data_IF_967580533069
#
_entry.id   IF_967580533069
#
_cell.length_a   1.000
_cell.length_b   1.000
_cell.length_c   1.000
_cell.angle_alpha   90.00
_cell.angle_beta   90.00
_cell.angle_gamma   90.00
#
_symmetry.space_group_name_H-M   'P 1'
#
loop_
_entity.id
_entity.type
_entity.pdbx_description
1 polymer ?
#
# COMPACT_ATOMS: atom_id res chain seq x y z
N UNK A 1 -15.04 -10.27 -19.35
CA UNK A 1 -15.07 -11.53 -20.35
C UNK A 1 -13.86 -11.08 -21.40
N UNK A 2 -12.70 -10.23 -21.74
CA UNK A 2 -11.89 -10.74 -22.79
C UNK A 2 -10.73 -11.34 -21.58
N UNK A 3 -10.38 -10.49 -20.49
CA UNK A 3 -9.17 -10.90 -19.28
C UNK A 3 -9.13 -12.58 -19.11
N UNK A 4 -10.22 -13.10 -18.98
CA UNK A 4 -10.56 -14.67 -18.66
C UNK A 4 -9.84 -15.62 -19.53
N UNK A 5 -9.96 -14.95 -20.97
CA UNK A 5 -9.32 -15.88 -22.24
C UNK A 5 -7.91 -16.22 -21.49
N UNK A 6 -6.95 -15.09 -21.41
CA UNK A 6 -6.19 -15.25 -20.85
C UNK A 6 -5.13 -15.83 -19.49
N UNK A 7 -5.91 -15.86 -18.21
CA UNK A 7 -5.89 -16.56 -17.18
C UNK A 7 -6.29 -17.88 -17.19
N UNK A 8 -5.95 -18.56 -16.56
CA UNK A 8 -5.96 -19.88 -16.03
C UNK A 8 -5.09 -19.87 -14.72
N UNK A 9 -5.23 -21.05 -13.76
CA UNK A 9 -4.77 -21.70 -12.57
C UNK A 9 -3.25 -21.50 -12.57
N UNK A 10 -2.70 -21.96 -13.74
CA UNK A 10 -1.11 -21.63 -13.99
C UNK A 10 -0.66 -20.59 -14.89
N UNK A 11 -1.56 -19.31 -15.00
CA UNK A 11 -0.45 -17.98 -15.30
C UNK A 11 -0.23 -17.63 -14.57
N UNK A 12 0.80 -17.08 -14.35
CA UNK A 12 1.34 -16.00 -13.50
C UNK A 12 1.50 -15.19 -13.64
N UNK A 13 0.73 -13.72 -12.94
CA UNK A 13 0.96 -12.19 -13.44
C UNK A 13 1.91 -12.01 -12.43
N UNK A 14 2.50 -10.75 -13.48
CA UNK A 14 3.70 -10.03 -12.62
C UNK A 14 3.41 -8.77 -13.12
N UNK A 15 3.63 -7.43 -11.84
CA UNK A 15 3.53 -6.46 -11.92
C UNK A 15 3.83 -5.46 -10.80
N UNK A 16 4.45 -4.06 -11.05
CA UNK A 16 5.49 -3.37 -10.23
C UNK A 16 4.53 -2.52 -9.13
N UNK A 17 4.64 -3.13 -7.79
CA UNK A 17 4.10 -2.45 -6.99
C UNK A 17 2.45 -3.29 -7.36
N UNK A 18 2.06 -5.05 -7.63
CA UNK A 18 1.26 -5.29 -8.15
C UNK A 18 0.17 -5.68 -7.12
N UNK A 19 0.10 -5.28 -5.33
CA UNK A 19 -0.77 -5.37 -4.78
C UNK A 19 -2.27 -4.42 -4.94
N UNK A 20 -1.57 -2.97 -5.35
CA UNK A 20 -2.89 -2.05 -6.16
C UNK A 20 -3.54 -2.92 -7.04
N UNK A 21 -2.82 -3.09 -8.24
CA UNK A 21 -3.72 -3.93 -9.48
C UNK A 21 -4.60 -4.88 -8.74
N UNK A 22 -4.22 -6.02 -8.37
CA UNK A 22 -4.64 -7.15 -7.43
C UNK A 22 -5.68 -6.40 -6.79
N UNK A 23 -6.00 -5.25 -5.82
CA UNK A 23 -7.00 -5.02 -4.97
C UNK A 23 -7.49 -4.35 -5.70
N UNK A 24 -7.40 -3.45 -6.93
CA UNK A 24 -8.47 -2.62 -7.72
C UNK A 24 -9.52 -3.96 -8.25
N UNK A 25 -8.63 -5.32 -8.87
CA UNK A 25 -8.83 -6.08 -9.55
C UNK A 25 -10.54 -6.38 -8.92
N UNK A 26 -9.58 -7.08 -7.51
CA UNK A 26 -10.57 -8.08 -6.49
C UNK A 26 -11.95 -6.97 -5.93
N UNK A 27 -12.30 -5.58 -5.86
CA UNK A 27 -13.17 -4.86 -5.98
C UNK A 27 -14.13 -4.77 -6.98
N UNK A 28 -12.90 -4.73 -8.20
CA UNK A 28 -13.63 -4.73 -9.37
C UNK A 28 -14.72 -5.74 -9.85
N UNK A 29 -14.34 -7.09 -9.31
CA UNK A 29 -15.06 -8.17 -9.65
C UNK A 29 -16.26 -8.43 -8.81
N UNK A 30 -16.10 -7.65 -7.08
CA UNK A 30 -17.12 -7.80 -6.60
C UNK A 30 -18.36 -6.87 -6.89
N UNK A 31 -17.84 -5.91 -7.34
CA UNK A 31 -18.67 -4.66 -7.89
C UNK A 31 -19.41 -4.90 -8.38
N UNK A 32 -19.14 -5.38 -10.31
CA UNK A 32 -19.77 -6.02 -11.06
C UNK A 32 -20.41 -7.32 -10.97
N UNK A 33 -20.24 -8.25 -10.13
CA UNK A 33 -20.74 -9.63 -9.93
C UNK A 33 -20.22 -10.42 -10.73
N UNK A 34 -18.68 -10.32 -10.92
CA UNK A 34 -18.11 -10.94 -12.12
C UNK A 34 -17.81 -12.19 -11.51
N UNK A 35 -17.46 -13.40 -11.95
CA UNK A 35 -16.60 -14.89 -11.59
C UNK A 35 -15.28 -14.24 -11.01
N UNK A 36 -14.62 -14.81 -9.85
CA UNK A 36 -13.57 -14.49 -9.53
C UNK A 36 -12.60 -15.19 -10.17
N UNK A 37 -11.29 -14.75 -11.47
CA UNK A 37 -10.32 -15.78 -11.70
C UNK A 37 -9.79 -16.16 -10.25
N UNK A 38 -8.79 -17.84 -11.06
CA UNK A 38 -7.74 -18.18 -10.67
C UNK A 38 -6.49 -18.27 -11.46
N UNK A 39 -5.63 -17.37 -10.28
CA UNK A 39 -4.27 -17.27 -11.30
C UNK A 39 -3.19 -17.14 -9.69
N UNK A 40 -1.98 -17.09 -10.53
CA UNK A 40 -0.70 -17.13 -9.57
C UNK A 40 -0.43 -15.45 -9.95
N UNK A 41 -0.14 -14.30 -8.74
CA UNK A 41 0.57 -13.55 -9.06
C UNK A 41 2.36 -13.05 -8.16
N UNK A 42 2.77 -12.07 -8.83
CA UNK A 42 4.14 -12.06 -8.14
C UNK A 42 4.48 -10.98 -8.33
N UNK A 43 5.11 -9.83 -7.18
CA UNK A 43 5.69 -8.17 -7.26
C UNK A 43 6.96 -8.19 -7.67
N UNK A 44 7.32 -7.15 -8.63
CA UNK A 44 8.83 -7.33 -9.33
C UNK A 44 9.21 -6.09 -8.69
N UNK A 45 8.57 -5.42 -7.49
CA UNK A 45 8.95 -4.13 -6.73
C UNK A 45 9.68 -4.86 -5.23
N UNK A 46 9.14 -6.23 -4.93
CA UNK A 46 9.18 -7.19 -4.28
C UNK A 46 10.75 -7.79 -4.46
N UNK A 47 11.10 -8.01 -5.38
CA UNK A 47 11.81 -8.99 -6.14
C UNK A 47 13.29 -7.90 -6.11
N UNK A 48 12.62 -6.99 -6.72
CA UNK A 48 14.07 -5.83 -6.28
C UNK A 48 14.86 -5.68 -5.57
N UNK A 49 13.89 -5.32 -4.72
CA UNK A 49 14.43 -5.66 -2.87
C UNK A 49 15.40 -6.27 -2.50
N UNK A 50 14.70 -7.90 -3.36
CA UNK A 50 15.66 -8.61 -2.73
C UNK A 50 16.96 -9.04 -3.06
N UNK A 51 16.90 -8.56 -4.73
CA UNK A 51 18.29 -9.00 -5.61
C UNK A 51 19.27 -7.39 -5.58
N UNK A 52 18.44 -6.08 -5.23
CA UNK A 52 19.21 -4.83 -5.69
C UNK A 52 19.36 -4.33 -3.75
N UNK A 53 19.39 -4.76 -3.04
CA UNK A 53 18.83 -4.20 -1.45
C UNK A 53 19.88 -2.65 -1.52
N UNK A 54 20.71 -2.19 -2.12
CA UNK A 54 21.26 -0.96 -1.95
C UNK A 54 20.81 -0.01 -2.79
N UNK A 55 19.75 -0.35 -3.71
CA UNK A 55 18.89 0.66 -4.69
C UNK A 55 18.45 1.62 -3.96
N UNK A 56 18.72 3.17 -4.41
CA UNK A 56 18.39 4.39 -3.64
C UNK A 56 16.92 4.09 -3.35
N UNK A 57 15.95 3.83 -4.52
CA UNK A 57 14.75 3.41 -4.31
C UNK A 57 14.25 2.14 -5.64
N UNK A 58 13.01 1.79 -5.10
CA UNK A 58 12.47 0.45 -6.00
C UNK A 58 11.10 0.70 -6.80
N UNK A 59 11.42 1.90 -7.58
CA UNK A 59 10.26 2.31 -8.45
C UNK A 59 10.90 2.16 -9.68
N UNK A 60 10.05 1.86 -10.61
CA UNK A 60 9.96 0.72 -11.91
C UNK A 60 11.04 1.35 -12.66
N UNK A 61 11.16 2.61 -12.84
CA UNK A 61 11.59 3.58 -13.80
C UNK A 61 13.36 3.47 -13.04
N UNK A 62 13.90 3.17 -11.89
CA UNK A 62 14.87 2.90 -11.08
C UNK A 62 15.81 1.42 -11.29
N UNK A 63 14.09 0.47 -11.37
CA UNK A 63 14.87 -0.88 -11.25
C UNK A 63 15.43 -0.93 -13.06
N UNK A 64 14.38 -0.76 -14.15
CA UNK A 64 14.91 -0.76 -15.29
C UNK A 64 15.76 -0.36 -15.68
N UNK A 65 16.58 0.91 -15.37
CA UNK A 65 17.61 1.59 -15.26
C UNK A 65 18.80 0.95 -14.79
N UNK A 66 18.84 0.08 -13.70
CA UNK A 66 19.41 -0.49 -13.24
C UNK A 66 19.82 -1.79 -14.20
N UNK A 67 19.16 -2.70 -14.65
CA UNK A 67 18.77 -3.91 -15.69
C UNK A 67 19.62 -3.53 -17.41
N UNK A 68 19.41 -2.30 -16.95
CA UNK A 68 19.72 -1.86 -18.47
C UNK A 68 18.69 -1.60 -19.66
N UNK A 69 17.55 -1.52 -18.93
CA UNK A 69 16.71 -1.21 -19.98
C UNK A 69 16.42 0.03 -20.15
N UNK A 70 16.73 0.30 -20.79
CA UNK A 70 16.35 1.98 -21.57
C UNK A 70 15.15 2.07 -22.72
N UNK A 71 14.43 1.20 -22.70
CA UNK A 71 13.13 1.79 -23.59
C UNK A 71 12.12 1.82 -23.03
N UNK A 72 12.33 2.16 -21.96
CA UNK A 72 11.20 2.52 -20.72
C UNK A 72 9.92 3.84 -21.02
N UNK A 73 8.84 4.20 -21.67
CA UNK A 73 8.07 5.54 -21.70
C UNK A 73 7.51 5.16 -20.54
N UNK A 74 7.53 6.23 -19.36
CA UNK A 74 7.19 5.71 -17.94
C UNK A 74 5.42 6.56 -18.49
N UNK A 75 4.79 5.98 -16.95
CA UNK A 75 3.64 6.58 -17.45
C UNK A 75 2.39 5.80 -18.98
N UNK A 76 3.15 4.60 -19.68
CA UNK A 76 2.45 3.74 -20.47
C UNK A 76 2.20 2.67 -19.87
N UNK A 77 0.90 2.21 -20.03
CA UNK A 77 0.52 1.16 -19.30
C UNK A 77 0.93 -0.49 -19.61
N UNK A 78 1.74 -0.13 -21.39
CA UNK A 78 1.99 -1.09 -22.37
C UNK A 78 3.91 -1.18 -21.72
N UNK A 79 4.38 -0.51 -22.03
CA UNK A 79 5.71 -0.21 -21.74
C UNK A 79 6.11 -0.70 -20.46
N UNK A 80 5.25 -0.37 -19.35
CA UNK A 80 5.44 -0.71 -17.55
C UNK A 80 5.11 -2.02 -17.72
N UNK A 81 4.59 -2.81 -18.35
CA UNK A 81 4.38 -4.25 -18.38
C UNK A 81 5.70 -4.83 -18.98
N UNK A 82 5.96 -4.98 -20.48
CA UNK A 82 7.03 -4.87 -20.92
C UNK A 82 7.91 -4.80 -19.97
N UNK A 83 8.47 -3.73 -18.97
CA UNK A 83 9.37 -3.81 -17.85
C UNK A 83 9.08 -4.55 -16.79
N UNK A 84 7.86 -4.81 -16.41
CA UNK A 84 7.82 -5.85 -15.60
C UNK A 84 8.63 -7.38 -16.24
N UNK A 85 8.35 -7.51 -17.19
CA UNK A 85 8.90 -8.70 -18.02
C UNK A 85 10.21 -9.04 -17.94
N UNK A 86 10.74 -7.75 -18.45
CA UNK A 86 12.30 -7.32 -18.87
C UNK A 86 12.98 -7.58 -17.70
N UNK A 87 11.96 -6.99 -16.02
CA UNK A 87 12.42 -7.46 -14.81
C UNK A 87 12.84 -9.08 -14.63
N UNK A 88 11.71 -9.50 -15.09
CA UNK A 88 11.64 -11.01 -14.82
C UNK A 88 12.77 -12.12 -15.44
N UNK A 89 12.69 -11.29 -16.85
CA UNK A 89 14.02 -12.25 -17.50
C UNK A 89 15.00 -11.69 -17.27
N UNK A 90 15.92 -10.71 -16.82
CA UNK A 90 16.68 -10.22 -16.32
C UNK A 90 17.38 -10.84 -15.30
N UNK A 91 16.46 -11.44 -14.26
CA UNK A 91 16.31 -12.47 -13.15
C UNK A 91 16.03 -14.13 -13.45
N UNK A 92 15.97 -14.31 -14.78
CA UNK A 92 15.75 -16.01 -14.76
C UNK A 92 17.12 -16.01 -16.22
N UNK A 93 17.77 -15.08 -16.44
CA UNK A 93 18.74 -15.53 -17.28
C UNK A 93 19.76 -16.85 -17.28
N UNK A 94 20.34 -16.66 -15.77
CA UNK A 94 21.12 -17.76 -15.19
C UNK A 94 20.42 -18.58 -14.77
N UNK A 95 18.96 -19.20 -14.57
CA UNK A 95 18.20 -20.06 -14.09
C UNK A 95 18.21 -21.50 -14.46
N UNK A 96 18.50 -22.05 -13.93
CA UNK A 96 18.50 -24.05 -14.54
C UNK A 96 17.27 -24.58 -13.73
N UNK A 97 16.51 -24.05 -13.18
CA UNK A 97 14.80 -24.54 -12.95
C UNK A 97 13.87 -24.66 -13.93
N UNK A 98 13.16 -25.36 -13.79
CA UNK A 98 12.58 -25.95 -14.99
C UNK A 98 11.16 -24.95 -15.15
N UNK A 99 10.85 -24.26 -14.22
CA UNK A 99 9.72 -23.15 -14.19
C UNK A 99 10.11 -21.97 -13.63
N UNK A 100 8.79 -20.67 -14.25
CA UNK A 100 9.27 -19.55 -13.80
C UNK A 100 9.75 -18.96 -12.14
N UNK A 101 8.23 -19.86 -11.94
CA UNK A 101 7.63 -19.86 -10.47
C UNK A 101 8.85 -20.21 -9.54
N UNK A 102 9.53 -21.82 -10.06
CA UNK A 102 10.25 -22.41 -8.84
C UNK A 102 11.86 -21.51 -8.91
N UNK A 103 12.18 -20.69 -10.23
CA UNK A 103 13.00 -19.41 -10.01
C UNK A 103 13.19 -18.62 -9.35
N UNK A 104 11.63 -18.15 -9.17
CA UNK A 104 11.45 -17.19 -8.65
C UNK A 104 11.59 -17.03 -7.03
N UNK A 105 11.17 -18.56 -6.59
CA UNK A 105 10.89 -18.69 -5.10
C UNK A 105 12.38 -19.15 -4.46
N UNK A 106 13.58 -19.47 -5.36
CA UNK A 106 14.51 -19.70 -5.25
C UNK A 106 15.46 -18.58 -4.84
N UNK A 107 14.92 -17.93 -5.28
CA UNK A 107 15.59 -16.20 -5.38
C UNK A 107 14.47 -15.50 -3.78
N UNK A 108 13.87 -16.40 -3.42
CA UNK A 108 12.91 -15.91 -1.89
C UNK A 108 11.83 -15.13 -2.47
N UNK A 109 11.13 -14.96 -3.65
CA UNK A 109 10.48 -13.99 -4.12
C UNK A 109 8.83 -15.05 -3.91
N UNK A 110 7.79 -13.98 -2.76
CA UNK A 110 6.55 -14.75 -2.50
C UNK A 110 5.50 -14.75 -3.57
N UNK A 111 5.23 -15.97 -4.52
CA UNK A 111 4.57 -16.19 -5.60
C UNK A 111 2.64 -16.31 -4.80
N UNK A 112 1.68 -15.71 -5.04
CA UNK A 112 0.74 -15.44 -4.05
C UNK A 112 -0.07 -15.65 -5.21
N UNK A 113 -1.26 -16.84 -4.74
CA UNK A 113 -3.03 -17.23 -5.16
C UNK A 113 -3.65 -15.99 -5.10
N UNK A 114 -4.66 -15.62 -6.23
CA UNK A 114 -5.50 -14.47 -6.08
C UNK A 114 -6.59 -15.29 -5.19
N UNK A 115 -6.92 -16.32 -5.85
CA UNK A 115 -8.05 -17.20 -4.57
C UNK A 115 -8.38 -16.64 -3.43
N UNK A 116 -6.77 -16.58 -2.92
CA UNK A 116 -6.30 -16.63 -1.24
C UNK A 116 -6.49 -14.87 -0.55
N UNK A 117 -5.79 -13.90 -1.73
CA UNK A 117 -6.07 -12.50 -1.88
C UNK A 117 -7.42 -12.54 -0.95
N UNK A 118 -7.17 -11.97 0.29
CA UNK A 118 -8.52 -11.29 0.96
C UNK A 118 -7.56 -9.56 1.06
N UNK A 119 -8.30 -8.81 1.02
CA UNK A 119 -8.58 -7.54 1.29
C UNK A 119 -8.56 -7.11 2.56
N UNK A 120 -7.67 -6.42 3.04
CA UNK A 120 -7.41 -6.06 4.46
C UNK A 120 -8.89 -5.21 4.46
N UNK A 121 -9.29 -5.97 6.10
CA UNK A 121 -10.64 -5.42 6.59
C UNK A 121 -11.14 -3.82 6.22
N UNK A 122 -9.80 -3.03 5.46
CA UNK A 122 -10.04 -1.59 5.58
C UNK A 122 -9.70 -1.32 3.57
N UNK A 123 -9.65 -2.22 3.09
CA UNK A 123 -8.91 -2.03 1.58
C UNK A 123 -10.07 -1.32 0.84
N UNK A 124 -11.66 -1.75 1.30
CA UNK A 124 -12.78 -1.28 0.49
C UNK A 124 -13.17 0.42 0.73
N UNK A 125 -12.51 0.98 1.77
CA UNK A 125 -12.53 2.11 2.08
C UNK A 125 -11.32 2.80 2.13
N UNK A 126 -10.76 2.62 0.89
CA UNK A 126 -9.41 2.85 0.34
C UNK A 126 -9.29 4.30 -0.53
N UNK A 127 -11.12 4.37 -1.05
CA UNK A 127 -11.50 5.42 -1.36
C UNK A 127 -11.67 6.58 -0.68
N UNK A 128 -11.88 6.44 0.51
CA UNK A 128 -12.06 7.68 1.48
C UNK A 128 -10.94 7.92 2.01
N UNK A 129 -10.02 7.46 1.83
CA UNK A 129 -8.63 7.93 2.11
C UNK A 129 -8.22 9.00 1.78
N UNK A 130 -8.62 9.19 0.47
CA UNK A 130 -8.30 10.31 0.03
C UNK A 130 -8.58 10.89 -0.07
N UNK A 131 -10.27 10.67 0.26
CA UNK A 131 -11.15 11.51 -0.11
C UNK A 131 -11.56 12.49 1.32
N UNK A 132 -10.92 12.14 2.19
CA UNK A 132 -10.65 13.47 3.46
C UNK A 132 -10.06 14.74 2.88
N UNK A 133 -10.87 15.34 1.80
CA UNK A 133 -10.94 16.44 1.54
C UNK A 133 -10.76 17.59 2.79
N UNK A 134 -10.47 18.41 2.66
CA UNK A 134 -10.39 20.04 3.46
C UNK A 134 -11.42 20.05 3.25
N UNK A 135 -13.00 19.94 2.08
CA UNK A 135 -14.17 20.19 2.55
C UNK A 135 -14.80 19.25 3.45
N UNK A 136 -14.79 17.86 3.43
CA UNK A 136 -14.86 16.73 4.29
C UNK A 136 -14.58 16.82 5.77
N UNK A 137 -13.78 17.42 6.27
CA UNK A 137 -12.97 17.83 7.61
C UNK A 137 -13.61 19.05 8.13
N UNK A 138 -13.73 20.23 7.45
CA UNK A 138 -14.83 21.29 7.03
C UNK A 138 -16.30 20.75 7.53
N UNK A 139 -16.77 20.07 7.26
CA UNK A 139 -17.99 19.40 7.81
C UNK A 139 -18.40 19.02 8.62
N UNK A 140 -17.37 18.23 9.19
CA UNK A 140 -17.24 17.72 10.90
C UNK A 140 -17.32 18.25 12.07
N UNK A 141 -18.72 18.53 12.46
CA UNK A 141 -19.06 19.23 13.93
C UNK A 141 -18.05 19.27 14.82
N UNK A 142 -17.81 19.94 15.64
CA UNK A 142 -16.91 19.37 16.98
C UNK A 142 -17.85 19.14 17.69
N UNK A 143 -17.68 18.20 18.55
CA UNK A 143 -18.39 17.73 19.52
C UNK A 143 -17.95 17.84 21.04
N UNK A 144 -17.11 17.70 21.06
CA UNK A 144 -16.23 18.06 22.21
C UNK A 144 -14.51 18.68 22.67
N UNK A 145 -14.05 19.43 23.27
CA UNK A 145 -13.13 19.80 23.02
C UNK A 145 -12.27 19.30 23.79
N UNK A 146 -11.93 18.09 24.05
CA UNK A 146 -10.71 17.19 25.38
C UNK A 146 -9.48 17.52 24.15
N UNK A 147 -9.58 17.85 23.06
CA UNK A 147 -7.89 17.75 22.33
C UNK A 147 -8.25 19.04 21.40
N UNK A 148 -8.63 19.99 22.13
CA UNK A 148 -8.64 21.47 21.46
C UNK A 148 -6.95 21.87 21.45
N UNK A 149 -7.02 22.85 20.32
CA UNK A 149 -5.43 22.83 20.08
C UNK A 149 -4.43 22.09 19.31
N UNK A 150 -4.51 20.48 20.00
CA UNK A 150 -4.08 19.60 19.29
C UNK A 150 -3.72 18.98 17.85
N UNK A 151 -2.40 19.16 16.92
CA UNK A 151 -2.17 18.45 15.99
C UNK A 151 -1.56 17.36 16.02
N UNK A 152 -2.55 16.52 15.53
CA UNK A 152 -2.21 15.01 15.24
C UNK A 152 -2.38 14.16 13.84
N UNK A 153 -1.17 13.71 13.69
CA UNK A 153 -0.87 12.70 12.30
C UNK A 153 -1.43 11.22 12.60
N UNK A 154 -1.83 11.17 11.83
CA UNK A 154 -2.95 9.50 11.88
C UNK A 154 -1.64 8.60 10.52
N UNK A 155 -1.37 7.74 10.69
CA UNK A 155 -0.93 6.44 9.54
C UNK A 155 -0.47 4.87 9.92
N UNK A 156 -0.24 4.23 9.10
CA UNK A 156 -1.00 2.56 9.08
C UNK A 156 -2.19 2.36 9.45
N UNK A 157 -2.59 1.18 9.19
CA UNK A 157 -3.40 0.61 9.25
C UNK A 157 -4.18 0.01 10.51
N UNK A 158 -5.51 0.32 10.98
CA UNK A 158 -5.97 0.56 12.13
C UNK A 158 -6.94 -1.28 12.16
N UNK A 159 -7.24 -1.43 13.46
CA UNK A 159 -8.09 -2.95 13.97
C UNK A 159 -9.55 -2.89 13.71
N UNK A 160 -9.65 -1.78 14.38
CA UNK A 160 -11.39 -1.23 15.01
C UNK A 160 -11.67 -0.27 14.07
N UNK A 161 -11.18 0.56 13.49
CA UNK A 161 -11.46 1.79 13.18
C UNK A 161 -10.84 1.87 11.67
N UNK A 162 -11.51 2.35 11.12
CA UNK A 162 -11.10 3.13 9.62
C UNK A 162 -9.71 4.25 9.66
N UNK A 163 -9.22 4.96 9.34
CA UNK A 163 -8.59 5.93 9.22
C UNK A 163 -9.35 6.60 9.54
N UNK A 164 -10.76 7.23 7.80
CA UNK A 164 -11.19 8.15 8.37
C UNK A 164 -12.21 8.48 9.37
N UNK A 165 -12.40 7.57 10.18
CA UNK A 165 -12.66 7.38 11.91
C UNK A 165 -12.50 7.92 12.69
N UNK A 166 -10.85 7.80 12.65
CA UNK A 166 -10.39 8.35 13.69
C UNK A 166 -9.56 9.60 13.13
N UNK A 167 -10.09 10.14 12.00
CA UNK A 167 -9.87 11.33 11.52
C UNK A 167 -11.05 12.09 11.45
N UNK A 168 -12.47 11.65 11.81
CA UNK A 168 -13.39 12.16 11.69
C UNK A 168 -13.50 12.41 13.79
N UNK A 169 -13.24 11.50 14.64
CA UNK A 169 -13.21 11.92 16.14
C UNK A 169 -11.92 12.32 16.64
N UNK A 170 -11.01 12.92 15.73
CA UNK A 170 -9.71 13.87 16.02
C UNK A 170 -10.32 15.18 16.07
N UNK A 171 -11.00 15.13 14.87
CA UNK A 171 -11.71 16.96 14.51
C UNK A 171 -13.10 17.15 15.39
N UNK A 172 -14.01 15.81 16.09
CA UNK A 172 -14.96 16.09 16.57
C UNK A 172 -14.76 16.54 18.25
N UNK A 173 -13.35 16.15 18.10
CA UNK A 173 -13.07 16.47 19.69
C UNK A 173 -12.29 17.94 19.86
N UNK A 174 -12.17 18.33 18.71
CA UNK A 174 -11.58 19.51 18.54
C UNK A 174 -10.05 19.91 18.49
N UNK A 175 -9.40 18.89 18.04
CA UNK A 175 -7.95 18.74 17.07
C UNK A 175 -8.01 19.18 15.56
N UNK A 176 -6.65 18.69 15.21
CA UNK A 176 -6.39 19.20 14.09
C UNK A 176 -5.81 18.48 13.43
N UNK A 177 -6.32 17.81 12.32
CA UNK A 177 -5.45 16.01 11.50
C UNK A 177 -4.50 16.92 10.70
N UNK A 178 -3.51 16.57 10.66
CA UNK A 178 -2.20 17.03 9.50
C UNK A 178 -2.22 15.51 8.96
N UNK A 179 -1.68 15.33 7.74
CA UNK A 179 -1.47 14.86 6.86
C UNK A 179 0.36 14.49 7.00
N UNK A 180 1.36 14.96 7.39
CA UNK A 180 2.45 14.94 7.47
C UNK A 180 3.44 15.48 8.99
N UNK A 181 3.76 14.66 9.55
CA UNK A 181 4.33 15.00 10.84
C UNK A 181 5.69 16.42 10.78
N UNK A 182 5.76 16.81 12.32
CA UNK A 182 6.10 17.84 12.14
C UNK A 182 6.83 18.43 13.24
N UNK A 183 7.56 19.08 13.77
CA UNK A 183 7.80 19.69 14.87
C UNK A 183 6.51 20.31 15.83
N UNK A 184 5.18 20.44 15.36
CA UNK A 184 4.30 21.00 15.79
C UNK A 184 3.34 20.17 15.91
N UNK A 185 3.46 18.74 15.76
CA UNK A 185 2.58 17.61 15.45
C UNK A 185 2.68 17.41 17.21
N UNK A 186 1.64 17.32 18.19
CA UNK A 186 1.56 16.41 19.32
C UNK A 186 1.49 15.68 19.73
N UNK A 187 0.90 14.38 18.45
CA UNK A 187 0.33 12.91 18.62
C UNK A 187 0.79 12.35 17.63
N UNK A 188 0.99 11.06 17.54
CA UNK A 188 1.04 10.23 16.16
C UNK A 188 0.48 9.31 16.32
N UNK A 189 -0.28 9.12 16.25
CA UNK A 189 -1.38 7.93 16.22
C UNK A 189 -1.41 6.93 15.06
N UNK A 190 -0.81 5.81 15.59
CA UNK A 190 -0.48 4.71 14.19
C UNK A 190 -0.94 3.23 14.84
N UNK A 191 -1.31 2.31 13.59
CA UNK A 191 -1.67 1.60 13.58
C UNK A 191 -0.13 0.37 12.89
N UNK A 192 -0.98 -0.45 12.08
CA UNK A 192 -0.30 -1.79 11.38
C UNK A 192 0.90 -1.05 10.08
N UNK A 193 1.49 -1.65 10.06
CA UNK A 193 1.89 -0.94 8.68
C UNK A 193 2.62 0.15 8.53
N UNK A 194 3.27 1.07 9.25
CA UNK A 194 3.82 2.06 9.51
C UNK A 194 4.69 2.03 8.20
N UNK A 195 4.88 3.22 7.68
CA UNK A 195 5.61 3.53 6.71
C UNK A 195 7.32 4.16 7.64
N UNK A 196 8.47 3.26 7.57
CA UNK A 196 9.53 3.94 8.34
C UNK A 196 9.83 5.61 8.25
N UNK A 197 9.88 6.22 7.15
CA UNK A 197 9.81 7.42 7.56
C UNK A 197 9.09 8.99 8.06
N UNK A 198 8.01 8.15 8.44
CA UNK A 198 6.91 9.12 9.82
C UNK A 198 7.86 8.61 11.01
N UNK A 199 7.56 7.31 11.43
CA UNK A 199 8.28 6.32 12.44
C UNK A 199 9.25 7.48 12.74
N UNK A 200 10.46 7.09 12.27
CA UNK A 200 11.77 7.74 12.25
C UNK A 200 11.73 9.91 12.51
N UNK A 201 10.75 10.02 12.32
CA UNK A 201 10.70 11.83 11.88
C UNK A 201 10.24 11.95 13.46
N UNK A 202 8.92 11.07 14.19
CA UNK A 202 8.40 10.98 15.35
C UNK A 202 9.51 10.97 16.24
N UNK A 203 9.98 10.22 16.19
CA UNK A 203 11.17 9.18 17.18
C UNK A 203 12.45 10.57 17.36
N UNK A 204 12.91 10.93 16.11
CA UNK A 204 13.58 12.05 16.04
C UNK A 204 13.31 13.69 16.79
N UNK A 205 12.20 14.03 16.50
CA UNK A 205 11.37 15.08 17.30
C UNK A 205 10.38 14.78 18.89
N UNK A 206 10.92 13.48 19.31
CA UNK A 206 10.50 13.23 20.68
C UNK A 206 8.92 13.27 20.66
N UNK A 207 8.16 13.13 19.11
CA UNK A 207 6.83 13.46 19.21
C UNK A 207 5.78 11.70 20.14
N UNK A 208 4.75 11.86 21.04
CA UNK A 208 4.61 10.92 21.57
C UNK A 208 3.81 9.91 20.39
N UNK A 209 3.98 8.79 20.23
CA UNK A 209 3.15 7.78 19.66
C UNK A 209 2.37 7.19 20.09
N UNK A 210 1.40 6.56 19.25
CA UNK A 210 0.04 6.19 20.36
C UNK A 210 -0.59 5.36 19.55
N UNK A 211 -1.05 3.58 19.96
CA UNK A 211 -1.88 3.43 19.26
C UNK A 211 -3.42 3.60 18.85
N UNK A 212 -4.00 2.77 18.42
CA UNK A 212 -5.83 3.05 18.00
C UNK A 212 -6.31 3.11 19.61
N UNK A 213 -6.12 2.85 20.50
CA UNK A 213 -6.55 2.52 21.59
C UNK A 213 -6.30 3.37 22.62
N UNK A 214 -5.02 3.61 23.19
CA UNK A 214 -4.73 4.99 23.55
C UNK A 214 -4.75 5.77 23.06
N UNK A 215 -5.19 5.85 21.81
CA UNK A 215 -5.78 7.38 21.22
C UNK A 215 -7.36 7.08 21.47
N UNK A 216 -8.04 6.00 21.93
CA UNK A 216 -9.74 6.35 22.02
C UNK A 216 -9.66 6.24 23.57
N UNK A 217 -8.63 5.58 24.10
CA UNK A 217 -8.67 6.04 25.66
C UNK A 217 -8.94 7.41 26.04
N UNK A 218 -8.28 8.00 25.22
CA UNK A 218 -7.79 9.84 25.36
C UNK A 218 -9.15 10.52 25.44
N UNK A 219 -9.95 9.93 24.31
CA UNK A 219 -11.03 10.56 23.81
C UNK A 219 -12.22 10.54 24.66
N UNK A 220 -12.41 9.04 25.76
CA UNK A 220 -13.09 8.90 26.26
C UNK A 220 -13.02 9.47 27.90
N UNK A 221 -12.37 10.02 28.46
CA UNK A 221 -12.02 10.61 29.58
C UNK A 221 -12.86 12.15 29.56
#
# INVERSE_FOLDING_TARGET
>A
PKLNKFISKSTLIVGHNIGFDINVLFHSIDYYYLNKPSFNYACTCQLSRIVFPKLINHKLSTVTQEIGFNNFKHHNALSDAEACVEIINYFLKDSCNESIEDSLKSIGLNINLFDDFCPSKHEGEYRDDKIITKAYKESIAVVSRCLDSKRIVVSGDFCNLTRAEIVKLIIQNGAKNSSAISKKTDYFVVGNNIGPIKLEKAQKWGIPIISEQEFLDMIEQ
#
